data_IF_186688666416
#
_entry.id   IF_186688666416
#
_cell.length_a   1.000
_cell.length_b   1.000
_cell.length_c   1.000
_cell.angle_alpha   90.00
_cell.angle_beta   90.00
_cell.angle_gamma   90.00
#
_symmetry.space_group_name_H-M   'P 1'
#
loop_
_entity.id
_entity.type
_entity.pdbx_description
1 polymer ?
#
# COMPACT_ATOMS: atom_id res chain seq x y z
N UNK A 1 13.67 -31.68 16.30
CA UNK A 1 13.69 -30.62 16.53
C UNK A 1 13.06 -29.77 14.96
N UNK A 2 11.92 -29.52 15.36
CA UNK A 2 10.97 -28.44 13.79
C UNK A 2 11.27 -27.28 14.31
N UNK A 3 12.11 -26.68 13.65
CA UNK A 3 12.03 -24.90 13.76
C UNK A 3 10.93 -24.49 13.29
N UNK A 4 9.98 -23.79 13.91
CA UNK A 4 8.73 -23.05 12.99
C UNK A 4 9.59 -21.65 13.15
N UNK A 5 9.20 -20.99 11.89
CA UNK A 5 9.98 -19.75 11.75
C UNK A 5 8.83 -18.98 11.41
N UNK A 6 8.37 -18.08 12.66
CA UNK A 6 7.53 -17.09 12.25
C UNK A 6 7.52 -15.65 11.69
N UNK A 7 6.98 -15.59 10.20
CA UNK A 7 7.87 -14.20 9.85
C UNK A 7 6.34 -13.34 9.79
N UNK A 8 6.66 -12.40 11.03
CA UNK A 8 5.60 -11.64 11.46
C UNK A 8 5.55 -10.21 10.36
N UNK A 9 5.11 -10.34 9.18
CA UNK A 9 5.11 -8.98 8.26
C UNK A 9 3.76 -7.89 8.57
N UNK A 10 4.57 -7.15 9.46
CA UNK A 10 3.61 -6.11 9.99
C UNK A 10 3.08 -5.27 8.79
N UNK A 11 2.07 -5.32 8.25
CA UNK A 11 1.68 -4.49 6.91
C UNK A 11 1.36 -3.14 7.74
N UNK A 12 1.99 -1.79 7.76
CA UNK A 12 1.11 -0.93 8.30
C UNK A 12 -0.22 -0.67 7.63
N UNK A 13 -1.00 -0.99 8.06
CA UNK A 13 -2.48 -0.57 7.32
C UNK A 13 -3.19 0.81 7.23
N UNK A 14 -2.93 1.70 8.43
CA UNK A 14 -2.96 2.71 8.58
C UNK A 14 -1.28 4.00 8.09
N UNK A 15 -1.69 5.38 7.52
CA UNK A 15 -0.90 6.33 7.07
C UNK A 15 -2.08 7.24 7.83
N UNK A 16 -1.35 7.73 8.53
CA UNK A 16 -1.74 9.34 9.40
C UNK A 16 -0.46 9.93 8.69
N UNK A 17 -0.66 10.78 8.10
CA UNK A 17 1.06 11.88 7.26
C UNK A 17 0.10 13.41 8.49
N UNK A 18 1.38 13.36 9.13
CA UNK A 18 1.41 14.69 9.44
C UNK A 18 1.02 16.24 9.44
N UNK A 19 1.80 15.84 7.73
CA UNK A 19 1.21 16.77 6.69
C UNK A 19 -0.18 17.47 6.24
N UNK A 20 -0.76 16.63 6.31
CA UNK A 20 -2.68 16.33 6.18
C UNK A 20 -3.41 17.14 7.12
N UNK A 21 -2.00 17.38 8.56
CA UNK A 21 -3.30 17.58 9.57
C UNK A 21 -3.33 19.55 8.48
N UNK A 22 -4.78 19.86 9.29
CA UNK A 22 -5.02 21.18 8.86
C UNK A 22 -5.49 21.86 10.71
N UNK A 23 -4.76 22.88 10.51
CA UNK A 23 -4.98 23.57 11.63
C UNK A 23 -5.08 24.97 10.88
N UNK A 24 -5.88 25.54 11.46
CA UNK A 24 -6.85 26.90 11.46
C UNK A 24 -6.52 27.55 12.63
N UNK A 25 -5.58 28.57 12.80
CA UNK A 25 -5.62 29.57 14.29
C UNK A 25 -5.74 31.24 13.47
N UNK A 26 -6.75 31.78 14.41
CA UNK A 26 -7.10 32.77 13.69
C UNK A 26 -6.11 33.77 14.90
N UNK A 27 -4.95 34.16 13.25
CA UNK A 27 -4.34 35.12 13.44
C UNK A 27 -5.18 36.60 13.81
N UNK A 28 -4.62 36.54 15.20
CA UNK A 28 -4.88 38.37 15.53
C UNK A 28 -5.64 38.17 16.40
N UNK A 29 -6.80 37.69 16.33
CA UNK A 29 -7.90 37.64 17.21
C UNK A 29 -8.01 36.86 18.47
N UNK A 30 -8.46 36.89 19.52
CA UNK A 30 -8.68 35.85 20.70
C UNK A 30 -9.78 35.24 21.12
N UNK A 31 -9.90 34.55 21.90
CA UNK A 31 -11.20 33.89 21.89
C UNK A 31 -12.61 34.86 22.56
N UNK A 32 -12.18 36.06 22.62
CA UNK A 32 -12.85 37.14 22.98
C UNK A 32 -13.69 37.86 21.91
N UNK A 33 -12.86 37.62 21.08
CA UNK A 33 -13.31 38.52 19.70
C UNK A 33 -14.15 37.44 18.62
N UNK A 34 -13.17 36.11 18.84
CA UNK A 34 -13.95 35.36 17.43
C UNK A 34 -13.63 33.61 18.17
N UNK A 35 -14.71 33.01 17.79
CA UNK A 35 -14.31 31.54 18.31
C UNK A 35 -15.05 30.68 17.14
N UNK A 36 -14.21 29.81 16.57
CA UNK A 36 -13.99 29.08 15.68
C UNK A 36 -14.65 27.80 15.82
N UNK A 37 -15.92 27.27 15.37
CA UNK A 37 -16.44 26.09 16.03
C UNK A 37 -16.96 25.28 14.62
N UNK A 38 -16.99 23.74 14.79
CA UNK A 38 -17.28 22.58 13.53
C UNK A 38 -18.42 23.12 13.68
N UNK A 39 -19.18 22.98 12.11
CA UNK A 39 -20.47 23.00 11.98
C UNK A 39 -21.38 21.71 12.16
N UNK A 40 -22.19 21.74 12.84
CA UNK A 40 -22.80 20.45 12.87
C UNK A 40 -23.68 19.94 11.85
N UNK A 41 -22.99 18.40 11.98
CA UNK A 41 -24.09 17.81 10.78
C UNK A 41 -22.37 17.20 9.81
N UNK A 42 -22.36 18.48 9.13
CA UNK A 42 -20.89 18.24 7.81
C UNK A 42 -20.11 19.06 8.52
N UNK A 43 -18.90 18.73 9.50
CA UNK A 43 -17.98 19.95 9.79
C UNK A 43 -16.64 19.75 8.51
N UNK A 44 -16.91 18.61 8.14
CA UNK A 44 -15.98 18.84 6.83
C UNK A 44 -16.44 18.13 5.59
N UNK A 45 -16.15 19.22 3.93
CA UNK A 45 -16.63 18.68 3.44
C UNK A 45 -15.70 18.04 2.39
N UNK A 46 -15.21 16.84 2.76
CA UNK A 46 -14.49 15.87 2.15
C UNK A 46 -15.36 15.36 0.58
N UNK A 47 -14.60 15.33 -0.69
CA UNK A 47 -14.64 15.44 -1.85
C UNK A 47 -15.10 14.27 -1.69
N UNK A 48 -16.75 13.44 -1.79
CA UNK A 48 -16.76 11.96 -1.98
C UNK A 48 -16.03 11.22 -2.99
N UNK A 49 -15.82 11.47 -4.29
CA UNK A 49 -14.93 10.95 -5.11
C UNK A 49 -13.07 11.41 -4.99
N UNK A 50 -12.93 11.78 -4.11
CA UNK A 50 -11.50 11.67 -3.96
C UNK A 50 -10.87 10.55 -4.14
N UNK A 51 -10.79 9.65 -4.95
CA UNK A 51 -9.95 8.63 -5.76
C UNK A 51 -8.84 8.57 -5.68
N UNK A 52 -7.62 8.62 -4.54
CA UNK A 52 -6.26 9.01 -4.79
C UNK A 52 -6.36 6.85 -5.44
N UNK A 53 -5.64 6.85 -5.99
CA UNK A 53 -4.93 5.60 -7.00
C UNK A 53 -4.38 4.56 -6.36
N UNK A 54 -3.99 4.52 -5.10
CA UNK A 54 -3.45 4.30 -4.03
C UNK A 54 -3.95 4.05 -2.67
N UNK A 55 -5.28 5.23 -2.41
CA UNK A 55 -5.01 5.33 -0.64
C UNK A 55 -6.69 6.06 -0.89
N UNK A 56 -7.38 5.42 -0.04
CA UNK A 56 -8.80 5.64 0.46
C UNK A 56 -9.56 6.31 1.20
N UNK A 57 -9.61 7.48 1.48
CA UNK A 57 -10.32 7.92 3.26
C UNK A 57 -11.06 7.02 3.91
N UNK A 58 -9.97 6.78 4.86
CA UNK A 58 -10.91 5.88 5.44
C UNK A 58 -11.72 6.35 7.07
N UNK A 59 -11.29 7.56 7.64
CA UNK A 59 -12.36 8.52 8.47
C UNK A 59 -11.29 10.00 8.55
N UNK A 60 -12.07 10.43 8.96
CA UNK A 60 -11.82 11.98 9.28
C UNK A 60 -12.04 12.44 11.23
N UNK A 61 -11.13 12.96 11.78
CA UNK A 61 -11.48 13.23 13.00
C UNK A 61 -10.91 15.46 13.01
N UNK A 62 -12.22 15.55 14.19
CA UNK A 62 -12.09 17.14 13.76
C UNK A 62 -12.52 16.81 15.55
N UNK A 63 -11.34 17.65 15.90
CA UNK A 63 -10.10 18.98 17.26
C UNK A 63 -10.76 19.98 17.20
N UNK A 64 -10.42 20.53 18.58
CA UNK A 64 -10.08 21.62 18.82
C UNK A 64 -9.05 21.74 19.20
N UNK A 65 -8.12 22.77 19.15
CA UNK A 65 -6.70 23.12 19.32
C UNK A 65 -6.34 24.41 20.21
N UNK A 66 -7.15 25.00 21.13
CA UNK A 66 -7.24 26.11 21.26
C UNK A 66 -5.88 26.39 22.83
N UNK A 67 -5.32 27.63 22.19
CA UNK A 67 -4.12 27.14 23.39
C UNK A 67 -3.76 28.83 23.67
N UNK A 68 -3.32 28.68 24.94
CA UNK A 68 -3.49 30.18 25.72
C UNK A 68 -1.93 30.74 25.78
N UNK A 69 -1.82 31.83 24.68
CA UNK A 69 -0.41 32.63 24.74
C UNK A 69 -0.64 34.06 25.27
N UNK A 70 1.20 34.42 25.41
CA UNK A 70 1.07 35.82 26.41
C UNK A 70 0.24 37.21 25.84
N UNK A 71 -0.46 36.59 24.50
CA UNK A 71 -1.12 38.12 23.78
C UNK A 71 -2.76 37.75 24.01
N UNK A 72 -2.81 36.31 24.43
CA UNK A 72 -4.42 35.91 24.64
C UNK A 72 -4.59 34.69 24.66
N UNK A 73 -6.00 34.08 24.68
CA UNK A 73 -6.24 32.69 24.33
C UNK A 73 -6.78 32.91 22.67
N UNK A 74 -6.22 31.42 21.45
CA UNK A 74 -6.72 32.11 20.73
C UNK A 74 -7.27 30.17 20.67
N UNK A 75 -8.53 30.83 19.55
CA UNK A 75 -9.72 29.66 18.96
C UNK A 75 -8.95 28.85 17.85
N UNK A 76 -8.50 27.64 18.08
CA UNK A 76 -7.92 26.63 16.24
C UNK A 76 -9.31 25.40 16.09
N UNK A 77 -8.93 25.40 15.34
CA UNK A 77 -9.56 24.44 14.72
C UNK A 77 -9.11 23.31 13.95
N UNK A 78 -8.82 21.75 14.64
CA UNK A 78 -7.91 20.83 13.94
C UNK A 78 -8.57 19.67 12.95
N UNK A 79 -7.94 19.11 12.07
CA UNK A 79 -8.53 17.91 11.39
C UNK A 79 -7.30 16.66 11.03
N UNK A 80 -7.60 16.20 11.70
CA UNK A 80 -7.06 15.11 11.35
C UNK A 80 -7.54 13.72 10.12
N UNK A 81 -6.62 13.42 8.89
CA UNK A 81 -7.48 12.39 7.66
C UNK A 81 -6.70 11.43 7.81
N UNK A 82 -7.79 10.10 8.32
CA UNK A 82 -6.92 9.37 8.03
C UNK A 82 -7.16 8.75 6.68
N UNK A 83 -6.28 8.28 6.31
CA UNK A 83 -6.39 7.44 4.93
C UNK A 83 -5.78 5.61 5.06
N UNK A 84 -6.40 4.69 4.28
CA UNK A 84 -6.05 3.80 3.93
C UNK A 84 -5.63 3.09 3.02
N UNK A 85 -4.57 2.64 2.85
CA UNK A 85 -4.23 1.91 1.24
C UNK A 85 -4.62 0.46 1.29
N UNK A 86 -5.32 1.42 0.03
CA UNK A 86 -5.98 -0.14 -1.24
C UNK A 86 -4.48 -0.83 -1.99
N UNK A 87 -3.81 -1.61 -1.00
CA UNK A 87 -2.56 -2.37 -1.40
C UNK A 87 -3.19 -3.93 -2.43
N UNK A 88 -4.39 -4.25 -2.13
CA UNK A 88 -5.26 -5.89 -2.83
C UNK A 88 -5.13 -6.23 -3.84
N UNK A 89 -5.28 -5.41 -4.74
CA UNK A 89 -5.25 -5.44 -6.27
C UNK A 89 -3.73 -5.53 -6.44
N UNK A 90 -2.75 -5.20 -6.30
CA UNK A 90 -1.41 -4.71 -6.41
C UNK A 90 -0.92 -6.05 -5.98
N UNK A 91 -0.93 -6.58 -4.64
CA UNK A 91 -0.26 -7.58 -3.87
C UNK A 91 -0.92 -9.06 -4.89
N UNK A 92 -2.69 -8.95 -5.49
CA UNK A 92 -2.83 -9.93 -6.29
C UNK A 92 -2.16 -10.07 -7.23
N UNK A 93 -1.82 -9.33 -7.68
CA UNK A 93 -0.89 -8.59 -9.05
C UNK A 93 0.28 -9.83 -8.82
N UNK A 94 0.95 -9.89 -7.63
CA UNK A 94 2.53 -10.65 -7.27
C UNK A 94 1.90 -11.47 -6.73
N UNK A 95 1.17 -11.87 -6.03
CA UNK A 95 0.57 -13.29 -6.14
C UNK A 95 0.49 -14.30 -6.74
N UNK A 96 -0.24 -13.91 -7.96
CA UNK A 96 -0.07 -14.51 -9.18
C UNK A 96 1.26 -15.06 -9.59
N UNK A 97 1.95 -14.08 -10.10
CA UNK A 97 3.33 -14.68 -10.86
C UNK A 97 3.90 -15.57 -9.57
N UNK A 98 3.99 -15.61 -8.37
CA UNK A 98 4.39 -16.42 -7.40
C UNK A 98 4.09 -17.82 -7.35
N UNK A 99 2.14 -17.65 -7.39
CA UNK A 99 2.14 -18.84 -7.14
C UNK A 99 2.46 -19.95 -8.39
N UNK A 100 2.76 -19.26 -9.77
CA UNK A 100 2.44 -19.70 -11.24
C UNK A 100 4.02 -20.34 -11.28
N UNK A 101 5.22 -19.28 -10.25
CA UNK A 101 6.36 -20.12 -10.07
C UNK A 101 6.48 -21.20 -9.47
N UNK A 102 5.73 -21.15 -8.36
CA UNK A 102 5.34 -22.24 -7.21
C UNK A 102 5.19 -23.63 -7.86
N UNK A 103 3.98 -23.72 -9.02
CA UNK A 103 3.20 -24.68 -9.62
C UNK A 103 4.44 -25.27 -10.83
N UNK A 104 5.08 -24.30 -11.06
CA UNK A 104 6.21 -24.96 -12.29
C UNK A 104 7.35 -25.55 -11.67
N UNK A 105 7.66 -25.10 -10.43
CA UNK A 105 8.57 -25.54 -10.03
C UNK A 105 8.74 -27.35 -9.17
N UNK A 106 6.77 -27.30 -8.61
CA UNK A 106 6.45 -28.37 -8.27
C UNK A 106 6.13 -29.69 -9.40
N UNK A 107 4.94 -28.71 -10.44
CA UNK A 107 5.12 -29.70 -12.30
C UNK A 107 6.60 -30.06 -12.36
N UNK A 108 7.60 -29.54 -12.07
CA UNK A 108 8.97 -29.75 -13.36
C UNK A 108 9.01 -31.21 -12.00
N UNK A 109 9.01 -31.34 -11.12
CA UNK A 109 9.73 -32.52 -10.34
C UNK A 109 8.32 -33.71 -10.63
N UNK A 110 7.05 -33.18 -11.06
CA UNK A 110 6.48 -34.54 -11.63
C UNK A 110 6.83 -34.99 -12.85
N UNK A 111 7.25 -34.06 -13.90
CA UNK A 111 7.76 -33.92 -15.13
C UNK A 111 9.03 -34.88 -15.33
N UNK A 112 9.86 -34.87 -14.46
CA UNK A 112 11.18 -35.84 -14.46
C UNK A 112 10.73 -37.50 -13.93
N UNK A 113 9.95 -38.35 -14.50
CA UNK A 113 10.51 -40.08 -13.98
C UNK A 113 10.24 -40.92 -15.87
N UNK A 114 9.88 -39.82 -16.46
CA UNK A 114 9.23 -41.04 -18.21
C UNK A 114 9.58 -40.56 -19.10
N UNK A 115 9.78 -39.57 -19.35
CA UNK A 115 10.24 -38.57 -20.87
C UNK A 115 11.20 -37.85 -21.64
N UNK A 116 12.29 -38.05 -21.05
CA UNK A 116 13.64 -37.18 -21.36
C UNK A 116 15.04 -38.16 -21.61
N UNK A 117 14.78 -39.17 -22.50
CA UNK A 117 16.06 -39.09 -23.32
C UNK A 117 16.00 -38.75 -24.92
N UNK A 118 15.19 -38.25 -25.39
CA UNK A 118 14.93 -38.20 -26.33
C UNK A 118 15.19 -36.77 -27.42
N UNK A 119 15.50 -35.94 -26.33
CA UNK A 119 15.69 -34.76 -27.09
C UNK A 119 17.40 -34.14 -27.41
N UNK A 120 17.91 -35.01 -26.47
CA UNK A 120 19.64 -34.49 -26.50
C UNK A 120 20.24 -35.42 -27.61
N UNK A 121 19.79 -36.37 -28.70
CA UNK A 121 20.30 -36.83 -29.70
C UNK A 121 20.09 -36.08 -31.24
N UNK A 122 19.28 -35.46 -30.94
CA UNK A 122 18.80 -34.91 -32.38
C UNK A 122 19.69 -33.44 -32.90
N UNK A 123 20.31 -32.85 -31.47
CA UNK A 123 21.45 -31.98 -31.73
C UNK A 123 22.47 -32.36 -32.55
N UNK A 124 22.87 -33.83 -32.32
CA UNK A 124 23.88 -34.54 -32.43
C UNK A 124 23.97 -35.03 -34.14
N UNK A 125 22.67 -35.23 -34.40
CA UNK A 125 22.10 -35.65 -35.84
C UNK A 125 22.44 -33.84 -36.80
N UNK A 126 22.25 -33.22 -36.38
CA UNK A 126 22.48 -32.26 -37.42
C UNK A 126 23.96 -32.01 -37.80
N UNK A 127 24.72 -32.13 -36.76
CA UNK A 127 26.44 -31.80 -36.63
C UNK A 127 27.08 -32.51 -38.08
N UNK A 128 26.87 -33.78 -37.80
CA UNK A 128 26.97 -34.97 -38.65
C UNK A 128 26.71 -35.27 -40.33
N UNK A 129 25.59 -34.23 -40.79
CA UNK A 129 25.82 -34.11 -41.74
C UNK A 129 26.31 -33.32 -42.76
N UNK A 130 26.90 -32.30 -41.86
CA UNK A 130 28.01 -31.04 -42.45
C UNK A 130 29.57 -31.32 -42.30
N UNK A 131 30.29 -32.91 -42.08
CA UNK A 131 31.49 -32.84 -42.08
C UNK A 131 31.88 -34.35 -43.15
N UNK A 132 30.93 -34.49 -44.20
CA UNK A 132 30.64 -35.24 -45.04
C UNK A 132 31.61 -34.70 -46.62
N UNK A 133 31.17 -32.85 -46.62
CA UNK A 133 31.09 -32.58 -47.70
C UNK A 133 32.45 -31.41 -47.97
N UNK A 134 33.53 -31.86 -47.43
CA UNK A 134 35.03 -31.56 -47.61
C UNK A 134 36.08 -32.42 -48.29
#
# INVERSE_FOLDING_TARGET
MSNEYSVQLTFREQWLDERLKFNDVGDGWTTDDLVFLWKEGDPVQVVKNLHLPRFTLEKFLTDYCNSKTNTGEYSCLKVDLLFKREFSYYLIQIYIPCCMLVIVSWVSFWLDQGAVPARVSLGELHRKRNIRKG
#
